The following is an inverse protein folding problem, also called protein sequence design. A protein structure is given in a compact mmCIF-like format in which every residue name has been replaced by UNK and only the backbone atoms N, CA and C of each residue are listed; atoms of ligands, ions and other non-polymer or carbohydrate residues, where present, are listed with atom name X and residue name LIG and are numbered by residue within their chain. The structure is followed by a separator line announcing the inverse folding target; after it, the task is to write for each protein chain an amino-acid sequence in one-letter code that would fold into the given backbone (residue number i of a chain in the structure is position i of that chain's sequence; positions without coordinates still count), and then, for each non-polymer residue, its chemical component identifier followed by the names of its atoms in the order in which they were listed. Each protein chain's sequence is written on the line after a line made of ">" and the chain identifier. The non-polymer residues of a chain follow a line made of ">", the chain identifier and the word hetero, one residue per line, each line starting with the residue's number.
data_IF_432211322629
#
_entry.id   IF_432211322629
#
_cell.length_a   1.000
_cell.length_b   1.000
_cell.length_c   1.000
_cell.angle_alpha   90.00
_cell.angle_beta   90.00
_cell.angle_gamma   90.00
#
_symmetry.space_group_name_H-M   'P 1'
#
loop_
_entity.id
_entity.type
_entity.pdbx_description
1 polymer ?
#
# COMPACT_ATOMS: atom_id res chain seq x y z
N UNK A 1 31.94 48.39 -10.10
CA UNK A 1 31.62 48.10 -8.63
C UNK A 1 29.86 47.62 -8.40
N UNK A 2 29.26 49.19 -8.74
CA UNK A 2 27.66 49.19 -8.44
C UNK A 2 27.19 48.71 -8.89
N UNK A 3 27.59 48.31 -10.68
CA UNK A 3 26.93 47.72 -12.06
C UNK A 3 27.01 45.75 -11.43
N UNK A 4 28.83 45.68 -10.92
CA UNK A 4 29.14 44.39 -10.76
C UNK A 4 28.40 43.79 -9.72
N UNK A 5 27.83 44.37 -8.43
CA UNK A 5 26.66 44.06 -7.36
C UNK A 5 25.77 43.59 -7.98
N UNK A 6 24.89 44.29 -8.95
CA UNK A 6 23.68 44.03 -9.17
C UNK A 6 23.93 42.87 -10.09
N UNK A 7 24.47 43.00 -11.71
CA UNK A 7 24.64 41.59 -11.79
C UNK A 7 25.10 40.07 -11.53
N UNK A 8 25.70 39.97 -10.05
CA UNK A 8 26.40 38.84 -8.90
C UNK A 8 24.99 38.73 -8.70
N UNK A 9 24.06 39.61 -7.65
CA UNK A 9 22.48 39.22 -7.34
C UNK A 9 21.99 38.36 -8.20
N UNK A 10 21.66 39.17 -9.39
CA UNK A 10 20.85 38.35 -10.51
C UNK A 10 20.86 37.34 -10.99
N UNK A 11 22.59 36.71 -10.91
CA UNK A 11 23.17 35.68 -11.18
C UNK A 11 22.67 34.47 -10.27
N UNK A 12 22.89 34.91 -8.93
CA UNK A 12 22.39 34.26 -7.35
C UNK A 12 21.08 33.77 -7.23
N UNK A 13 20.21 34.77 -7.39
CA UNK A 13 19.03 34.62 -7.95
C UNK A 13 18.32 33.25 -9.05
N UNK A 14 19.28 33.03 -10.44
CA UNK A 14 18.88 32.48 -11.09
C UNK A 14 19.39 31.41 -10.65
N UNK A 15 20.67 31.20 -10.10
CA UNK A 15 20.98 30.06 -9.72
C UNK A 15 20.75 29.31 -8.51
N UNK A 16 19.59 30.04 -7.56
CA UNK A 16 18.58 29.80 -6.73
C UNK A 16 17.57 29.11 -7.02
N UNK A 17 17.15 29.83 -8.06
CA UNK A 17 15.72 29.28 -8.77
C UNK A 17 15.48 28.07 -9.95
N UNK A 18 16.82 28.16 -10.73
CA UNK A 18 16.68 26.83 -11.59
C UNK A 18 17.64 26.02 -11.79
N UNK A 19 18.66 26.14 -10.86
CA UNK A 19 20.06 25.10 -10.66
C UNK A 19 19.37 23.74 -9.86
N UNK A 20 19.06 24.66 -8.82
CA UNK A 20 18.64 23.53 -7.55
C UNK A 20 17.78 22.30 -8.07
N UNK A 21 16.96 22.51 -8.98
CA UNK A 21 15.50 21.71 -8.81
C UNK A 21 15.92 20.43 -9.20
N UNK A 22 17.02 20.32 -10.32
CA UNK A 22 17.12 18.90 -11.19
C UNK A 22 18.10 18.13 -9.75
N UNK A 23 19.04 18.44 -8.51
CA UNK A 23 19.65 18.01 -8.02
C UNK A 23 18.61 17.42 -7.23
N UNK A 24 17.98 18.64 -6.81
CA UNK A 24 16.70 17.75 -5.83
C UNK A 24 15.44 16.89 -6.36
N UNK A 25 14.94 16.84 -7.69
CA UNK A 25 14.13 15.94 -8.09
C UNK A 25 15.16 14.70 -8.44
N UNK A 26 16.41 14.47 -8.45
CA UNK A 26 16.79 13.49 -8.26
C UNK A 26 17.16 12.78 -7.23
N UNK A 27 17.40 13.75 -6.26
CA UNK A 27 17.26 13.25 -4.42
C UNK A 27 16.02 12.71 -4.73
N UNK A 28 15.03 13.51 -4.67
CA UNK A 28 13.63 12.74 -4.41
C UNK A 28 12.72 11.94 -5.55
N UNK A 29 13.55 11.23 -6.89
CA UNK A 29 13.37 10.60 -7.27
C UNK A 29 13.99 9.15 -6.75
N UNK A 30 14.71 9.01 -6.01
CA UNK A 30 15.60 8.05 -5.26
C UNK A 30 14.54 7.66 -3.78
N UNK A 31 14.63 8.59 -2.91
CA UNK A 31 14.26 8.98 -1.55
C UNK A 31 12.58 8.02 -1.81
N UNK A 32 12.01 8.82 -2.98
CA UNK A 32 9.98 8.06 -3.50
C UNK A 32 10.46 6.72 -3.16
N UNK A 33 11.27 6.24 -4.10
CA UNK A 33 11.58 4.52 -4.06
C UNK A 33 12.05 4.00 -3.48
N UNK A 34 12.64 4.26 -2.89
CA UNK A 34 12.79 3.31 -0.95
C UNK A 34 11.65 3.72 -0.51
N UNK A 35 11.00 4.57 0.12
CA UNK A 35 9.63 4.82 0.71
C UNK A 35 8.85 3.98 0.04
N UNK A 36 8.72 4.09 -1.16
CA UNK A 36 7.34 3.33 -1.81
C UNK A 36 8.13 1.81 -1.64
N UNK A 37 9.05 1.30 -1.98
CA UNK A 37 9.59 -0.17 -1.47
C UNK A 37 9.13 -0.68 -0.14
N UNK A 38 9.66 0.59 0.79
CA UNK A 38 9.35 0.25 2.66
C UNK A 38 7.99 0.07 2.75
N UNK A 39 6.69 0.73 1.94
CA UNK A 39 5.58 0.85 2.24
C UNK A 39 4.70 -0.77 1.89
N UNK A 40 5.05 -1.33 0.16
CA UNK A 40 5.40 -2.16 -0.31
C UNK A 40 5.65 -3.64 1.00
N UNK A 41 7.02 -3.27 1.78
CA UNK A 41 7.38 -4.50 2.48
C UNK A 41 6.63 -4.30 3.93
N UNK A 42 6.37 -3.23 4.20
CA UNK A 42 5.43 -3.41 5.54
C UNK A 42 3.76 -4.01 5.11
N UNK A 43 3.16 -4.13 3.84
CA UNK A 43 2.29 -4.48 3.16
C UNK A 43 2.30 -5.68 3.42
N UNK A 44 3.01 -6.63 2.53
CA UNK A 44 3.57 -7.81 2.84
C UNK A 44 4.04 -8.72 3.88
N UNK A 45 4.57 -7.93 4.86
CA UNK A 45 4.61 -8.42 6.07
C UNK A 45 3.80 -8.38 6.59
N UNK A 46 2.61 -7.56 6.34
CA UNK A 46 0.85 -7.53 7.26
C UNK A 46 0.30 -8.75 6.46
N UNK A 47 0.32 -8.66 5.44
CA UNK A 47 -0.36 -10.31 4.37
C UNK A 47 0.07 -11.48 5.31
N UNK A 48 0.99 -11.83 4.90
CA UNK A 48 1.81 -12.88 5.68
C UNK A 48 1.88 -12.86 7.07
N UNK A 49 1.86 -12.17 8.18
CA UNK A 49 1.25 -12.35 9.89
C UNK A 49 0.17 -12.89 9.72
N UNK A 50 -0.64 -12.22 8.89
CA UNK A 50 -1.99 -12.06 8.95
C UNK A 50 -2.55 -13.58 8.34
N UNK A 51 -1.75 -14.14 7.42
CA UNK A 51 -1.59 -15.39 6.74
C UNK A 51 -1.63 -16.59 7.92
N UNK A 52 -0.15 -15.71 9.06
CA UNK A 52 0.11 -17.60 9.56
C UNK A 52 -1.12 -17.29 10.76
N UNK A 53 -1.64 -16.50 11.13
CA UNK A 53 -2.78 -16.30 12.07
C UNK A 53 -3.83 -17.08 11.59
N UNK A 54 -4.38 -16.86 10.54
CA UNK A 54 -5.67 -17.50 9.91
C UNK A 54 -5.38 -19.07 9.77
N UNK A 55 -4.70 -19.17 8.75
CA UNK A 55 -4.37 -20.58 8.48
C UNK A 55 -2.96 -21.30 9.14
N UNK A 56 -2.44 -21.36 10.00
CA UNK A 56 -1.40 -21.17 10.59
C UNK A 56 -0.23 -22.03 10.10
N UNK A 57 0.33 -22.79 10.35
CA UNK A 57 1.41 -23.55 10.12
C UNK A 57 1.90 -24.80 9.43
N UNK A 58 2.43 -25.34 8.65
CA UNK A 58 3.23 -24.73 7.90
C UNK A 58 2.75 -24.31 7.31
N UNK A 59 3.81 -22.92 6.81
CA UNK A 59 3.64 -21.86 5.54
C UNK A 59 3.59 -22.65 4.27
N UNK A 60 2.09 -22.47 3.92
CA UNK A 60 1.59 -22.78 2.41
C UNK A 60 0.30 -22.27 2.01
N UNK A 61 0.96 -21.15 2.00
CA UNK A 61 0.11 -19.71 1.50
C UNK A 61 0.85 -19.07 -0.15
N UNK A 62 0.48 -18.74 -0.76
CA UNK A 62 0.83 -17.83 -1.44
C UNK A 62 0.19 -16.65 -2.06
N UNK A 63 0.89 -15.05 -2.18
CA UNK A 63 0.52 -13.95 -2.05
C UNK A 63 0.59 -13.62 -3.19
N UNK A 64 -0.73 -12.89 -3.80
CA UNK A 64 -0.59 -12.54 -5.22
C UNK A 64 -1.56 -10.77 -5.32
N UNK A 65 -0.50 -9.87 -5.93
CA UNK A 65 -0.90 -8.46 -6.56
C UNK A 65 -1.87 -8.50 -7.62
N UNK A 66 -3.25 -8.39 -7.14
CA UNK A 66 -4.22 -8.27 -8.24
C UNK A 66 -4.41 -6.73 -8.73
N UNK A 67 -4.17 -6.22 -9.86
CA UNK A 67 -4.83 -5.01 -10.51
C UNK A 67 -6.32 -4.97 -10.83
N UNK A 68 -7.15 -5.11 -10.70
CA UNK A 68 -8.75 -5.21 -11.18
C UNK A 68 -9.10 -4.11 -11.98
N UNK A 69 -9.76 -4.31 -13.13
CA UNK A 69 -10.31 -3.32 -14.30
C UNK A 69 -11.41 -2.87 -12.89
N UNK A 70 -11.84 -1.53 -13.22
CA UNK A 70 -13.11 -0.88 -12.46
C UNK A 70 -14.05 -1.54 -12.51
N UNK A 71 -14.57 -2.05 -13.85
CA UNK A 71 -15.57 -3.12 -14.32
C UNK A 71 -15.94 -3.97 -13.39
N UNK A 72 -14.37 -4.86 -13.22
CA UNK A 72 -14.77 -6.09 -12.98
C UNK A 72 -14.14 -6.60 -11.15
N UNK A 73 -14.32 -5.10 -10.54
CA UNK A 73 -13.50 -5.48 -9.36
C UNK A 73 -14.87 -6.49 -8.40
N UNK A 74 -15.99 -6.00 -9.16
CA UNK A 74 -17.47 -6.53 -7.95
C UNK A 74 -17.13 -8.29 -8.60
N UNK A 75 -17.24 -8.21 -9.85
CA UNK A 75 -17.17 -10.10 -10.35
C UNK A 75 -16.09 -10.42 -9.08
N UNK A 76 -14.72 -10.11 -9.62
CA UNK A 76 -13.58 -10.69 -8.99
C UNK A 76 -13.56 -10.74 -7.54
N UNK A 77 -14.25 -9.94 -6.79
CA UNK A 77 -14.78 -10.10 -5.41
C UNK A 77 -15.43 -11.31 -5.46
N UNK A 78 -16.73 -11.65 -6.29
CA UNK A 78 -17.45 -12.35 -5.55
C UNK A 78 -17.07 -14.50 -6.46
N UNK A 79 -16.25 -14.55 -7.42
CA UNK A 79 -15.47 -14.90 -8.00
C UNK A 79 -14.23 -15.35 -6.79
N UNK A 80 -14.14 -14.72 -6.01
CA UNK A 80 -12.59 -15.36 -4.90
C UNK A 80 -13.73 -15.53 -3.96
N UNK A 81 -14.29 -14.86 -3.73
CA UNK A 81 -15.30 -15.28 -2.08
C UNK A 81 -16.12 -16.84 -2.75
N UNK A 82 -16.17 -17.29 -3.76
CA UNK A 82 -16.70 -18.39 -4.25
C UNK A 82 -15.54 -19.90 -4.03
N UNK A 83 -14.43 -19.29 -4.28
CA UNK A 83 -13.31 -20.32 -4.25
C UNK A 83 -12.72 -20.93 -2.93
N UNK A 84 -12.85 -19.44 -2.42
CA UNK A 84 -12.23 -19.36 -0.78
C UNK A 84 -13.04 -19.79 0.03
N UNK A 85 -14.16 -19.38 0.14
CA UNK A 85 -15.14 -19.90 0.88
C UNK A 85 -14.99 -20.86 2.08
N UNK A 86 -14.24 -22.40 2.10
CA UNK A 86 -13.84 -23.21 2.42
C UNK A 86 -13.08 -22.40 3.95
N UNK A 87 -12.20 -21.52 3.80
CA UNK A 87 -11.38 -21.24 4.53
C UNK A 87 -11.82 -20.63 5.64
N UNK A 88 -13.28 -20.04 5.49
CA UNK A 88 -13.60 -19.56 6.69
C UNK A 88 -13.70 -20.63 7.79
N UNK A 89 -14.48 -21.50 7.45
CA UNK A 89 -15.13 -22.84 8.62
C UNK A 89 -13.20 -22.95 9.35
N UNK A 90 -12.44 -22.97 8.04
CA UNK A 90 -10.56 -23.50 8.71
C UNK A 90 -10.21 -22.37 9.80
N UNK A 91 -11.11 -21.17 9.73
CA UNK A 91 -10.41 -20.02 10.66
C UNK A 91 -11.33 -20.09 11.89
N UNK A 92 -12.94 -20.42 12.13
CA UNK A 92 -13.46 -20.71 12.90
C UNK A 92 -13.19 -21.77 13.59
N UNK A 93 -12.04 -22.91 13.20
CA UNK A 93 -12.00 -24.12 14.16
C UNK A 93 -11.04 -23.33 15.17
N UNK A 94 -10.35 -22.17 15.30
CA UNK A 94 -8.90 -21.63 16.05
C UNK A 94 -9.41 -20.40 17.17
N UNK A 95 -10.70 -20.12 16.97
CA UNK A 95 -11.17 -18.91 17.21
C UNK A 95 -12.74 -19.63 18.39
N UNK A 96 -12.79 -19.53 19.36
CA UNK A 96 -14.32 -19.64 20.35
C UNK A 96 -15.26 -18.50 19.33
N UNK A 97 -16.47 -18.85 18.59
CA UNK A 97 -17.44 -18.47 17.76
C UNK A 97 -17.55 -17.19 18.65
N UNK A 98 -17.67 -16.74 19.77
CA UNK A 98 -17.58 -14.97 20.27
C UNK A 98 -17.11 -14.10 19.69
N UNK A 99 -15.59 -14.20 20.08
CA UNK A 99 -14.88 -13.02 19.78
C UNK A 99 -14.51 -12.56 18.07
N UNK A 100 -14.77 -13.75 16.83
CA UNK A 100 -14.68 -13.06 15.42
C UNK A 100 -16.05 -12.47 14.83
N UNK A 101 -17.50 -12.53 15.35
CA UNK A 101 -18.11 -12.00 15.20
C UNK A 101 -17.92 -10.25 15.92
N UNK A 102 -17.55 -10.26 16.74
CA UNK A 102 -17.40 -9.02 17.70
C UNK A 102 -16.18 -8.09 16.84
N UNK A 103 -15.39 -8.94 16.29
CA UNK A 103 -14.20 -8.40 15.39
C UNK A 103 -14.31 -7.42 14.50
N UNK A 104 -15.62 -8.40 13.48
CA UNK A 104 -16.21 -7.69 11.96
C UNK A 104 -17.28 -6.62 12.38
N UNK A 105 -17.84 -6.66 13.58
CA UNK A 105 -18.93 -5.35 14.33
C UNK A 105 -18.55 -4.16 14.48
N UNK A 106 -17.05 -4.39 15.46
CA UNK A 106 -16.10 -2.91 15.50
C UNK A 106 -15.63 -2.55 14.48
N UNK A 107 -14.94 -3.49 13.28
CA UNK A 107 -14.09 -2.33 12.83
C UNK A 107 -14.77 -1.65 11.05
N UNK A 108 -15.87 -2.20 11.05
CA UNK A 108 -16.67 -1.76 9.50
C UNK A 108 -15.50 -2.18 8.27
N UNK A 109 -14.88 -3.24 8.68
CA UNK A 109 -13.80 -3.82 7.75
C UNK A 109 -14.27 -4.40 6.66
N UNK A 110 -14.32 -4.74 4.79
CA UNK A 110 -14.70 -6.00 4.62
C UNK A 110 -14.06 -6.67 4.66
N UNK A 111 -14.68 -8.28 5.23
CA UNK A 111 -14.12 -9.02 5.60
C UNK A 111 -14.05 -10.20 4.32
N UNK A 112 -13.49 -10.73 4.27
CA UNK A 112 -12.89 -11.43 3.15
C UNK A 112 -12.80 -13.33 3.70
N UNK A 113 -13.31 -14.37 3.12
CA UNK A 113 -12.49 -15.90 3.63
C UNK A 113 -10.94 -16.07 3.58
N UNK A 114 -10.48 -15.07 2.45
CA UNK A 114 -8.89 -14.64 2.24
C UNK A 114 -8.21 -13.74 2.65
N UNK A 115 -7.12 -14.03 3.33
CA UNK A 115 -5.92 -12.19 3.32
C UNK A 115 -6.21 -11.35 2.14
N UNK A 116 -7.01 -9.98 2.85
CA UNK A 116 -6.88 -9.10 1.69
C UNK A 116 -6.27 -7.93 1.69
N UNK A 117 -5.80 -7.13 1.40
CA UNK A 117 -5.30 -5.48 1.56
C UNK A 117 -5.13 -4.76 0.16
N UNK A 118 -5.69 -3.57 0.54
CA UNK A 118 -5.60 -2.52 -0.34
C UNK A 118 -4.48 -2.45 -0.51
N UNK A 119 -3.67 -1.46 -1.60
CA UNK A 119 -2.98 -1.08 -2.21
C UNK A 119 -3.11 0.39 -2.22
N UNK A 120 -3.09 1.68 -1.91
CA UNK A 120 -3.58 2.81 -2.55
C UNK A 120 -2.07 3.49 -3.60
N UNK A 121 -2.36 3.18 -4.81
CA UNK A 121 -1.14 4.25 -5.25
C UNK A 121 -1.40 5.33 -5.55
N UNK A 122 -2.53 6.16 -5.72
CA UNK A 122 -3.02 7.39 -5.61
C UNK A 122 -1.95 8.55 -4.45
N UNK A 123 -1.08 8.73 -5.25
CA UNK A 123 -0.11 9.96 -4.02
C UNK A 123 -0.70 11.03 -4.30
N UNK A 124 -1.00 11.37 -5.48
CA UNK A 124 -1.79 13.18 -5.22
C UNK A 124 -3.14 13.08 -5.03
N UNK A 125 -3.47 13.57 -4.18
CA UNK A 125 -4.87 14.35 -3.48
C UNK A 125 -5.61 15.10 -4.95
N UNK A 126 -6.08 14.78 -5.63
CA UNK A 126 -6.55 15.68 -6.66
C UNK A 126 -8.07 16.20 -5.96
N UNK A 127 -7.80 17.52 -5.67
CA UNK A 127 -9.03 18.02 -5.28
C UNK A 127 -10.40 18.87 -6.49
#
# INVERSE_FOLDING_TARGET
>A
MLLDVGIENERLDQMDSNGCLAPLFRWLKVNFGEAFSAMIHTKALRVFVESVLRYGLPVDFQAVLIQPNRKAHKRLREVLKQLYSHLDSASASSIVDDDVALVGMISGAEYYPYVSFKVELNIIETR
#
